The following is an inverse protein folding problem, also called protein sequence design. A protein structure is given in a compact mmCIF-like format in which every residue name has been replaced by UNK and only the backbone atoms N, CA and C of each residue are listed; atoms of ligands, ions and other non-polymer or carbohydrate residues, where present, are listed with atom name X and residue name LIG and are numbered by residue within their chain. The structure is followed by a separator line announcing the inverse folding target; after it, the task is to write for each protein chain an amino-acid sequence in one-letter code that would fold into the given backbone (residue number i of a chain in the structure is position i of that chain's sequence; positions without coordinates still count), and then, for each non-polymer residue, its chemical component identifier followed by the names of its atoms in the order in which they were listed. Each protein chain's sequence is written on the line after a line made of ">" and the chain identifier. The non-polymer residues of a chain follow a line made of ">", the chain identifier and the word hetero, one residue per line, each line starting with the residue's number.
data_IF_937542671132
#
_entry.id   IF_937542671132
#
_cell.length_a   1.000
_cell.length_b   1.000
_cell.length_c   1.000
_cell.angle_alpha   90.00
_cell.angle_beta   90.00
_cell.angle_gamma   90.00
#
_symmetry.space_group_name_H-M   'P 1'
#
loop_
_entity.id
_entity.type
_entity.pdbx_description
1 polymer ?
#
# COMPACT_ATOMS: atom_id res chain seq x y z
N UNK A 1 -11.22 18.21 -9.17
CA UNK A 1 -10.57 17.57 -8.54
C UNK A 1 -10.66 16.08 -9.30
N UNK A 2 -9.82 15.18 -10.26
CA UNK A 2 -9.40 14.23 -10.76
C UNK A 2 -9.41 13.37 -9.58
N UNK A 3 -10.73 12.60 -9.33
CA UNK A 3 -11.38 11.63 -7.94
C UNK A 3 -10.06 10.40 -8.85
N UNK A 4 -9.00 9.82 -8.20
CA UNK A 4 -8.68 8.32 -8.23
C UNK A 4 -9.11 7.54 -7.64
N UNK A 5 -9.39 6.97 -8.90
CA UNK A 5 -10.11 5.28 -8.24
C UNK A 5 -9.07 4.20 -7.91
N UNK A 6 -9.62 3.49 -6.60
CA UNK A 6 -8.86 2.56 -6.01
C UNK A 6 -9.25 1.25 -6.29
N UNK A 7 -9.08 0.55 -7.07
CA UNK A 7 -9.80 -0.83 -6.54
C UNK A 7 -9.11 -2.15 -6.68
N UNK A 8 -9.59 -2.46 -5.29
CA UNK A 8 -9.19 -3.69 -4.31
C UNK A 8 -9.26 -4.62 -4.85
N UNK A 9 -8.40 -5.50 -5.62
CA UNK A 9 -8.25 -7.11 -5.52
C UNK A 9 -7.85 -7.83 -4.15
N UNK A 10 -8.16 -9.49 -4.21
CA UNK A 10 -8.05 -10.07 -2.85
C UNK A 10 -7.39 -11.60 -3.83
N UNK A 11 -6.09 -11.71 -3.88
CA UNK A 11 -5.94 -13.39 -4.88
C UNK A 11 -6.67 -12.74 -6.11
N UNK A 12 -6.30 -11.82 -6.68
CA UNK A 12 -6.81 -11.59 -8.17
C UNK A 12 -8.29 -11.46 -8.35
N UNK A 13 -8.95 -11.62 -7.28
CA UNK A 13 -10.76 -11.63 -6.88
C UNK A 13 -11.42 -9.96 -6.74
N UNK A 14 -11.93 -8.96 -7.60
CA UNK A 14 -11.96 -7.64 -7.10
C UNK A 14 -12.96 -8.01 -5.74
N UNK A 15 -12.89 -7.07 -4.91
CA UNK A 15 -13.09 -6.50 -3.73
C UNK A 15 -14.55 -5.40 -3.70
N UNK A 16 -13.75 -4.49 -4.54
CA UNK A 16 -14.77 -3.38 -5.20
C UNK A 16 -13.60 -1.55 -4.31
N UNK A 17 -13.86 -1.02 -5.01
CA UNK A 17 -13.41 0.35 -4.42
C UNK A 17 -13.04 0.49 -2.80
N UNK A 18 -11.73 0.88 -2.64
CA UNK A 18 -11.36 1.20 -1.09
C UNK A 18 -11.64 2.72 -0.78
N UNK A 19 -11.73 3.27 0.39
CA UNK A 19 -12.15 4.09 1.33
C UNK A 19 -10.86 4.67 1.74
N UNK A 20 -11.27 6.19 2.22
CA UNK A 20 -10.06 6.95 2.83
C UNK A 20 -8.36 6.21 2.67
N UNK A 21 -8.18 6.43 1.49
CA UNK A 21 -6.95 6.16 1.03
C UNK A 21 -5.69 6.81 1.40
N UNK A 22 -4.73 6.54 1.96
CA UNK A 22 -3.54 7.11 2.41
C UNK A 22 -2.06 6.47 1.86
N UNK A 23 -1.42 7.20 0.95
CA UNK A 23 -0.38 6.70 0.65
C UNK A 23 0.44 7.52 1.30
N UNK A 24 1.82 7.07 2.24
CA UNK A 24 2.80 7.65 2.31
C UNK A 24 4.26 7.17 2.14
N UNK A 25 4.22 7.87 1.20
CA UNK A 25 6.11 7.67 0.46
C UNK A 25 7.13 7.47 1.40
N UNK A 26 7.38 6.59 1.16
CA UNK A 26 8.70 6.60 2.51
C UNK A 26 10.06 7.11 2.10
N UNK A 27 10.33 8.21 2.50
CA UNK A 27 11.66 8.94 1.67
C UNK A 27 12.76 8.43 2.86
N UNK A 28 13.87 8.37 1.74
CA UNK A 28 15.50 8.01 2.22
C UNK A 28 15.68 9.18 3.35
N UNK A 29 16.16 8.89 4.66
CA UNK A 29 16.13 9.71 5.78
C UNK A 29 17.66 9.59 6.49
N UNK A 30 18.04 9.83 6.91
CA UNK A 30 19.68 9.89 7.61
C UNK A 30 19.54 9.90 8.88
N UNK A 31 19.92 9.01 9.66
CA UNK A 31 20.12 8.60 10.56
C UNK A 31 21.68 8.49 11.40
N UNK A 32 21.72 8.50 12.16
CA UNK A 32 23.21 8.27 12.68
C UNK A 32 23.00 7.09 13.90
N UNK A 33 24.04 6.51 13.56
CA UNK A 33 24.29 5.02 13.92
C UNK A 33 25.95 5.12 14.18
N UNK A 34 25.76 4.84 15.30
CA UNK A 34 27.54 4.40 16.11
C UNK A 34 27.84 6.01 15.74
N UNK A 35 27.59 7.16 15.72
CA UNK A 35 28.01 8.39 15.78
C UNK A 35 28.31 8.82 14.38
N UNK A 36 28.02 7.31 13.35
CA UNK A 36 27.93 8.03 11.62
C UNK A 36 26.75 8.63 11.15
N UNK A 37 26.70 9.26 10.27
CA UNK A 37 25.46 9.76 9.35
C UNK A 37 25.51 8.49 8.35
N UNK A 38 24.12 7.87 8.62
CA UNK A 38 23.95 7.08 7.47
C UNK A 38 22.82 7.25 6.45
N UNK A 39 22.91 7.32 5.34
CA UNK A 39 21.76 7.40 4.52
C UNK A 39 21.13 6.33 4.38
N UNK A 40 20.12 6.18 4.89
CA UNK A 40 19.03 4.98 5.12
C UNK A 40 18.63 4.56 3.71
N UNK A 41 18.51 3.20 3.10
CA UNK A 41 17.54 2.79 1.77
C UNK A 41 16.44 3.53 1.72
N UNK A 42 15.79 3.53 0.90
CA UNK A 42 14.60 3.88 0.40
C UNK A 42 13.63 2.43 0.91
N UNK A 43 13.01 2.94 1.96
CA UNK A 43 12.06 1.44 2.29
C UNK A 43 10.88 1.00 1.25
N UNK A 44 10.19 0.90 0.91
CA UNK A 44 8.38 0.16 0.52
C UNK A 44 7.77 1.17 0.91
N UNK A 45 7.12 1.91 0.16
CA UNK A 45 5.98 3.02 0.60
C UNK A 45 4.96 2.55 1.21
N UNK A 46 4.14 2.98 2.35
CA UNK A 46 3.07 2.85 3.10
C UNK A 46 1.93 3.18 2.68
N UNK A 47 0.75 2.45 2.25
CA UNK A 47 -0.45 2.65 2.38
C UNK A 47 -1.37 2.33 3.36
N UNK A 48 -2.46 3.15 3.64
CA UNK A 48 -3.51 2.70 4.48
C UNK A 48 -4.72 3.21 4.01
N UNK A 49 -5.70 2.08 3.97
CA UNK A 49 -6.87 2.22 3.40
C UNK A 49 -8.09 1.18 4.32
N UNK A 50 -9.46 1.84 3.97
CA UNK A 50 -10.88 1.14 4.47
C UNK A 50 -10.64 0.10 3.13
N UNK A 51 -10.72 -1.08 3.05
CA UNK A 51 -11.59 -1.79 2.49
C UNK A 51 -12.90 -2.13 2.55
N UNK A 52 -13.67 -2.36 1.48
CA UNK A 52 -15.18 -2.77 1.13
C UNK A 52 -15.39 -4.19 1.87
N UNK A 53 -14.58 -4.90 2.23
CA UNK A 53 -15.04 -6.13 2.37
C UNK A 53 -14.05 -6.35 3.48
N UNK A 54 -14.31 -7.74 4.64
CA UNK A 54 -13.25 -8.21 5.13
C UNK A 54 -12.18 -8.75 4.52
N UNK A 55 -11.05 -8.48 4.87
CA UNK A 55 -9.80 -9.27 4.30
C UNK A 55 -8.35 -10.05 5.38
N UNK A 56 -8.15 -10.98 5.09
CA UNK A 56 -7.23 -11.68 5.56
C UNK A 56 -6.26 -11.29 5.56
N UNK A 57 -4.91 -11.13 6.45
CA UNK A 57 -3.88 -11.49 6.68
C UNK A 57 -3.21 -11.88 5.83
N UNK A 58 -3.26 -13.09 5.25
CA UNK A 58 -2.72 -14.16 4.74
C UNK A 58 -2.56 -13.92 3.43
N UNK A 59 -3.42 -12.96 2.63
CA UNK A 59 -3.85 -13.07 1.40
C UNK A 59 -2.91 -11.85 0.69
N UNK A 60 -2.54 -12.27 -0.90
CA UNK A 60 -1.93 -11.29 -1.37
C UNK A 60 -3.15 -10.13 -1.73
N UNK A 61 -2.70 -8.81 -1.75
CA UNK A 61 -3.67 -7.47 -1.80
C UNK A 61 -3.10 -7.35 -3.06
N UNK A 62 -4.48 -6.77 -4.28
CA UNK A 62 -3.36 -5.70 -5.31
C UNK A 62 -4.62 -4.65 -5.24
N UNK A 63 -3.79 -3.08 -5.18
CA UNK A 63 -4.92 -2.24 -5.47
C UNK A 63 -4.56 -1.68 -7.30
N UNK A 64 -5.68 -1.52 -7.87
CA UNK A 64 -5.31 -1.09 -9.30
C UNK A 64 -5.98 0.61 -9.41
N UNK A 65 -4.78 1.53 -9.89
CA UNK A 65 -5.26 2.89 -9.67
C UNK A 65 -5.55 3.23 -11.01
N UNK A 66 -7.00 3.75 -11.04
CA UNK A 66 -7.47 4.17 -12.11
C UNK A 66 -7.12 3.27 -14.04
N UNK A 67 -7.31 2.06 -13.70
CA UNK A 67 -6.93 0.94 -14.33
C UNK A 67 -5.16 1.34 -15.49
N UNK A 68 -4.35 2.02 -14.92
CA UNK A 68 -3.27 2.39 -15.45
C UNK A 68 -2.14 1.66 -14.37
N UNK A 69 -2.23 1.14 -13.56
CA UNK A 69 -1.24 1.24 -12.29
C UNK A 69 -1.83 0.31 -11.04
N UNK A 70 -0.98 -0.72 -11.77
CA UNK A 70 -0.82 -1.84 -9.75
C UNK A 70 -0.14 -1.94 -9.12
N UNK A 71 -0.57 -1.84 -8.01
CA UNK A 71 0.15 -1.69 -6.67
C UNK A 71 -0.12 -3.26 -5.91
N UNK A 72 1.19 -3.69 -6.27
CA UNK A 72 1.29 -4.81 -4.85
C UNK A 72 1.62 -5.06 -3.60
N UNK A 73 0.63 -5.29 -2.67
CA UNK A 73 0.74 -5.11 -1.34
C UNK A 73 0.83 -6.22 -0.23
N UNK A 74 1.91 -5.75 0.75
CA UNK A 74 2.25 -7.12 1.32
C UNK A 74 1.71 -6.41 3.25
N UNK A 75 0.72 -7.14 3.43
CA UNK A 75 0.24 -6.60 4.74
C UNK A 75 0.75 -6.57 5.88
N UNK A 76 0.88 -5.26 6.45
CA UNK A 76 1.21 -4.68 8.05
C UNK A 76 0.84 -5.35 9.03
N UNK A 77 -0.28 -4.88 8.64
CA UNK A 77 -1.59 -4.82 9.55
C UNK A 77 -3.25 -4.96 9.51
N UNK A 78 -3.99 -5.63 10.01
CA UNK A 78 -5.16 -5.01 9.75
C UNK A 78 -6.17 -4.80 10.65
N UNK A 79 -6.64 -4.03 11.21
CA UNK A 79 -7.57 -3.40 11.98
C UNK A 79 -9.09 -3.24 11.85
N UNK A 80 -9.64 -4.24 12.28
CA UNK A 80 -11.13 -4.40 11.47
C UNK A 80 -11.48 -4.34 9.82
N UNK A 81 -12.30 -2.86 9.40
CA UNK A 81 -11.63 -2.77 7.87
C UNK A 81 -10.88 -1.93 7.43
N UNK A 82 -9.80 -1.57 8.15
CA UNK A 82 -8.48 -0.93 7.79
C UNK A 82 -7.63 -1.51 7.73
N UNK A 83 -7.02 -1.63 6.42
CA UNK A 83 -5.64 -1.99 6.17
C UNK A 83 -4.51 -1.49 6.14
N UNK A 84 -3.19 -1.69 6.96
CA UNK A 84 -1.89 -1.26 6.43
C UNK A 84 -0.96 -2.13 6.11
N UNK A 85 -0.63 -1.24 4.90
CA UNK A 85 0.10 -2.44 3.97
C UNK A 85 1.45 -1.60 3.24
N UNK A 86 2.57 -2.44 2.94
CA UNK A 86 3.46 -1.90 2.13
C UNK A 86 3.24 -2.06 0.54
N UNK A 87 3.72 -1.26 0.21
CA UNK A 87 3.60 -0.83 -1.17
C UNK A 87 4.99 -1.87 -1.74
N UNK A 88 5.30 -3.37 -2.23
CA UNK A 88 6.20 -3.75 -2.71
C UNK A 88 6.19 -4.12 -4.32
N UNK A 89 5.27 -3.74 -4.95
CA UNK A 89 5.83 -3.38 -6.26
C UNK A 89 4.95 -2.61 -6.96
N UNK A 90 5.38 -1.86 -8.16
CA UNK A 90 4.09 -0.84 -9.03
C UNK A 90 4.32 -1.41 -10.37
N UNK A 91 3.29 -1.68 -10.68
CA UNK A 91 3.03 -2.63 -12.47
C UNK A 91 2.71 -1.75 -13.33
N UNK A 92 3.48 -0.91 -14.68
CA UNK A 92 1.67 -0.44 -15.72
C UNK A 92 0.83 -2.15 -15.92
N UNK A 93 -0.06 -0.82 -16.33
CA UNK A 93 -1.23 -1.74 -17.03
C UNK A 93 -1.16 -1.20 -18.70
#
# INVERSE_FOLDING_TARGET
>A
MVHMTHILYDQGKKLGEVSEWKLTPYEPVYKNILGKLVLMPVTNDVCSFKTPKPVSRKTQLTIVEDQKQELVLQIKSVKSMIVTAFVVARNAL
#
